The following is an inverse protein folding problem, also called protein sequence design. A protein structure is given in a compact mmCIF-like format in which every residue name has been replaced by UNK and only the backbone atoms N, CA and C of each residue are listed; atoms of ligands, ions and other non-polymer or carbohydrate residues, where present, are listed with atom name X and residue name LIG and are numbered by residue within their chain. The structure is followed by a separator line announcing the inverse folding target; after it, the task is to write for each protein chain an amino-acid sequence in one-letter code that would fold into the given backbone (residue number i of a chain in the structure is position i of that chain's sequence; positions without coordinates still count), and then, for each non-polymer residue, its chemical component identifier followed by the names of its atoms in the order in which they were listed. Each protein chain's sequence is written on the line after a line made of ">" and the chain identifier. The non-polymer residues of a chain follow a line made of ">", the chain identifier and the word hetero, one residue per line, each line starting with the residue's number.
data_IF_675508093724
#
_entry.id   IF_675508093724
#
_cell.length_a   1.000
_cell.length_b   1.000
_cell.length_c   1.000
_cell.angle_alpha   90.00
_cell.angle_beta   90.00
_cell.angle_gamma   90.00
#
_symmetry.space_group_name_H-M   'P 1'
#
loop_
_entity.id
_entity.type
_entity.pdbx_description
1 polymer ?
#
# COMPACT_ATOMS: atom_id res chain seq x y z
N UNK A 1 -1.37 -6.87 12.87
CA UNK A 1 0.13 -8.47 11.98
C UNK A 1 -0.40 -9.48 12.79
N UNK A 2 -0.32 -10.50 12.06
CA UNK A 2 -0.92 -11.81 12.56
C UNK A 2 0.24 -12.64 11.90
N UNK A 3 0.84 -14.06 12.55
CA UNK A 3 1.07 -15.19 11.58
C UNK A 3 0.21 -15.90 11.14
N UNK A 4 0.87 -16.10 9.89
CA UNK A 4 0.16 -16.89 8.63
C UNK A 4 0.88 -17.86 8.67
N UNK A 5 0.42 -19.39 7.85
CA UNK A 5 1.47 -20.10 6.97
C UNK A 5 0.81 -20.37 6.17
N UNK A 6 1.12 -19.82 4.65
CA UNK A 6 1.31 -19.82 3.81
C UNK A 6 1.97 -20.88 3.20
N UNK A 7 1.56 -21.89 3.07
CA UNK A 7 2.34 -23.33 2.70
C UNK A 7 3.87 -23.14 3.09
N UNK A 8 4.25 -22.45 3.36
CA UNK A 8 6.28 -22.58 3.56
C UNK A 8 6.51 -21.71 4.52
N UNK A 9 6.10 -22.52 5.57
CA UNK A 9 6.37 -21.55 7.05
C UNK A 9 5.44 -20.52 7.18
N UNK A 10 5.70 -20.55 8.79
CA UNK A 10 4.66 -18.92 9.56
C UNK A 10 5.47 -17.94 8.96
N UNK A 11 4.65 -16.93 8.35
CA UNK A 11 5.10 -15.37 8.03
C UNK A 11 4.49 -14.54 8.62
N UNK A 12 5.11 -13.01 9.24
CA UNK A 12 4.60 -12.26 9.68
C UNK A 12 3.66 -11.60 8.59
N UNK A 13 2.22 -11.18 8.76
CA UNK A 13 1.70 -11.01 7.68
C UNK A 13 0.93 -9.42 8.44
N UNK A 14 0.63 -8.82 7.33
CA UNK A 14 -0.15 -7.45 7.97
C UNK A 14 -1.48 -7.44 6.57
N UNK A 15 -2.42 -6.36 7.01
CA UNK A 15 -3.56 -6.41 6.45
C UNK A 15 -3.19 -5.14 6.06
N UNK A 16 -3.98 -5.42 4.51
CA UNK A 16 -3.75 -4.15 3.57
C UNK A 16 -5.31 -3.83 3.12
N UNK A 17 -5.74 -2.49 3.25
CA UNK A 17 -6.70 -2.28 2.57
C UNK A 17 -6.75 -1.77 0.97
N UNK A 18 -7.23 -2.98 0.14
CA UNK A 18 -7.00 -2.79 -1.08
C UNK A 18 -8.12 -1.94 -1.48
N UNK A 19 -8.43 -1.73 -2.93
CA UNK A 19 -9.27 -1.33 -3.68
C UNK A 19 -10.64 -2.17 -4.21
N UNK A 20 -10.50 -3.84 -4.29
CA UNK A 20 -10.79 -5.09 -4.08
C UNK A 20 -11.75 -4.68 -2.58
N UNK A 21 -11.41 -4.28 -1.77
CA UNK A 21 -11.98 -5.14 0.09
C UNK A 21 -13.03 -4.16 -0.17
N UNK A 22 -12.88 -2.92 -0.26
CA UNK A 22 -13.55 -1.74 -0.39
C UNK A 22 -14.42 -2.24 -1.02
N UNK A 23 -14.68 -2.18 -2.16
CA UNK A 23 -15.91 -2.70 -3.40
C UNK A 23 -16.78 -3.67 -3.05
N UNK A 24 -16.02 -5.14 -2.64
CA UNK A 24 -16.32 -6.56 -2.17
C UNK A 24 -17.23 -6.06 -0.85
N UNK A 25 -16.76 -4.54 0.19
CA UNK A 25 -17.51 -4.85 1.19
C UNK A 25 -19.07 -3.83 1.09
N UNK A 26 -18.63 -2.63 0.15
CA UNK A 26 -19.91 -2.23 -0.82
C UNK A 26 -20.77 -2.95 -1.58
N UNK A 27 -20.32 -3.51 -2.44
CA UNK A 27 -21.35 -4.26 -2.86
C UNK A 27 -21.78 -6.21 -2.27
N UNK A 28 -21.24 -6.18 -1.71
CA UNK A 28 -21.84 -8.14 -1.39
C UNK A 28 -22.37 -7.74 0.21
N UNK A 29 -21.77 -6.90 1.03
CA UNK A 29 -22.22 -6.36 2.39
C UNK A 29 -21.43 -7.31 3.57
N UNK A 30 -20.67 -8.09 2.67
CA UNK A 30 -19.69 -8.93 3.90
C UNK A 30 -19.44 -8.22 5.10
N UNK A 31 -19.44 -7.98 6.54
CA UNK A 31 -19.01 -6.69 7.12
C UNK A 31 -17.33 -7.08 7.48
N UNK A 32 -16.84 -8.38 7.75
CA UNK A 32 -15.19 -8.65 7.96
C UNK A 32 -14.42 -9.06 6.85
N UNK A 33 -14.36 -7.99 5.83
CA UNK A 33 -13.09 -8.58 4.67
C UNK A 33 -11.34 -8.22 5.14
N UNK A 34 -10.94 -8.88 5.48
CA UNK A 34 -9.34 -9.08 5.71
C UNK A 34 -8.18 -9.61 4.87
N UNK A 35 -7.78 -8.86 4.23
CA UNK A 35 -6.41 -9.37 2.98
C UNK A 35 -5.09 -9.46 3.54
N UNK A 36 -4.61 -9.94 3.47
CA UNK A 36 -3.02 -10.28 4.76
C UNK A 36 -2.48 -10.39 3.31
N UNK A 37 -1.03 -9.80 3.51
CA UNK A 37 0.49 -10.15 2.96
C UNK A 37 1.06 -10.30 3.58
N UNK A 38 2.32 -11.27 3.05
CA UNK A 38 3.93 -11.34 4.33
C UNK A 38 4.21 -10.05 4.20
N UNK A 39 4.94 -9.77 5.07
CA UNK A 39 5.76 -8.63 5.57
C UNK A 39 6.95 -8.85 5.76
N UNK A 40 7.71 -8.71 4.95
CA UNK A 40 9.62 -8.76 5.77
C UNK A 40 9.17 -7.95 6.57
N UNK A 41 10.21 -8.16 7.80
CA UNK A 41 10.36 -7.38 9.33
C UNK A 41 11.20 -6.08 8.73
N UNK A 42 11.25 -5.54 7.77
CA UNK A 42 11.90 -4.40 7.28
C UNK A 42 10.58 -3.38 6.46
N UNK A 43 9.70 -4.25 6.19
CA UNK A 43 8.49 -3.66 5.39
C UNK A 43 7.73 -3.24 6.83
N UNK A 44 7.56 -4.12 7.85
CA UNK A 44 6.88 -3.84 8.91
C UNK A 44 7.19 -3.24 9.49
N UNK A 45 8.24 -2.84 10.18
CA UNK A 45 9.05 -1.05 10.55
C UNK A 45 9.03 -0.03 9.98
N UNK A 46 8.90 -0.19 8.61
CA UNK A 46 8.39 0.99 7.76
C UNK A 46 7.47 1.82 7.65
N UNK A 47 6.44 0.99 7.45
CA UNK A 47 5.02 0.98 8.03
C UNK A 47 4.48 1.62 8.97
N UNK A 48 5.03 1.17 10.43
CA UNK A 48 5.74 1.44 11.54
C UNK A 48 5.54 3.09 11.49
N UNK A 49 7.04 3.18 10.98
CA UNK A 49 7.62 4.24 10.88
C UNK A 49 7.06 5.42 10.26
N UNK A 50 6.90 5.36 8.75
CA UNK A 50 5.81 6.29 8.09
C UNK A 50 4.39 6.43 8.97
N UNK A 51 3.42 5.68 9.54
CA UNK A 51 2.72 6.31 10.79
C UNK A 51 2.74 6.62 11.96
N UNK A 52 3.78 6.93 12.73
CA UNK A 52 4.48 7.61 12.96
C UNK A 52 5.25 9.14 12.49
N UNK A 53 5.43 9.57 11.42
CA UNK A 53 6.18 10.46 10.51
C UNK A 53 4.57 11.14 9.75
N UNK A 54 3.52 10.42 10.06
CA UNK A 54 2.35 10.30 9.18
C UNK A 54 2.01 12.02 8.85
N UNK A 55 2.07 12.93 10.18
CA UNK A 55 1.61 14.34 10.20
C UNK A 55 2.78 14.99 9.65
N UNK A 56 4.13 14.63 9.69
CA UNK A 56 5.05 15.62 8.87
C UNK A 56 5.13 15.12 7.50
N UNK A 57 4.40 14.11 6.98
CA UNK A 57 4.17 13.82 5.52
C UNK A 57 2.90 14.58 5.01
N UNK A 58 1.84 14.76 5.50
CA UNK A 58 0.75 15.27 5.45
C UNK A 58 0.45 17.12 5.19
N UNK A 59 2.40 17.71 5.80
CA UNK A 59 2.48 19.11 5.14
C UNK A 59 3.07 19.45 3.89
N UNK A 60 2.57 20.07 3.09
CA UNK A 60 2.27 20.62 1.90
C UNK A 60 3.44 20.58 0.56
N UNK A 61 4.47 21.29 1.91
CA UNK A 61 6.08 21.15 1.48
C UNK A 61 6.42 20.00 1.50
N UNK A 62 6.16 19.07 2.39
CA UNK A 62 6.83 17.93 1.99
C UNK A 62 6.25 17.43 1.01
N UNK A 63 5.14 16.92 0.59
CA UNK A 63 4.93 16.28 0.02
C UNK A 63 4.78 16.94 -1.57
N UNK A 64 5.30 18.32 -1.59
CA UNK A 64 5.95 18.90 -3.09
C UNK A 64 7.29 18.70 -3.24
N UNK A 65 7.92 18.69 -2.21
CA UNK A 65 9.04 17.54 -2.27
C UNK A 65 9.18 16.51 -2.68
N UNK A 66 8.50 15.75 -1.99
CA UNK A 66 8.18 13.95 -2.61
C UNK A 66 7.87 13.77 -3.83
N UNK A 67 6.86 14.21 -4.58
CA UNK A 67 6.48 14.64 -5.82
C UNK A 67 7.17 15.18 -6.99
N UNK A 68 8.54 16.31 -6.70
CA UNK A 68 9.51 16.85 -7.42
C UNK A 68 10.55 15.96 -6.98
N UNK A 69 10.79 15.06 -6.51
CA UNK A 69 11.68 14.26 -6.76
C UNK A 69 10.98 13.03 -6.81
N UNK A 70 9.77 12.30 -7.25
CA UNK A 70 8.85 11.53 -8.22
C UNK A 70 9.68 11.88 -9.35
N UNK A 71 9.21 12.97 -9.84
CA UNK A 71 8.85 13.40 -11.18
C UNK A 71 10.72 13.26 -11.76
N UNK A 72 11.71 13.28 -11.33
CA UNK A 72 13.31 13.42 -11.74
C UNK A 72 13.44 11.55 -11.70
N UNK A 73 13.14 11.05 -10.70
CA UNK A 73 13.43 9.69 -11.09
C UNK A 73 12.71 8.31 -11.57
N UNK A 74 11.22 8.70 -11.81
CA UNK A 74 10.02 7.94 -12.20
C UNK A 74 9.96 8.41 -13.66
N UNK A 75 11.03 7.24 -14.39
CA UNK A 75 10.67 7.11 -15.62
C UNK A 75 9.49 6.93 -16.45
N UNK A 76 8.57 7.76 -16.64
CA UNK A 76 6.90 7.19 -16.69
C UNK A 76 7.07 6.40 -17.81
N UNK A 77 6.20 5.30 -17.73
CA UNK A 77 5.67 4.18 -19.16
C UNK A 77 5.35 5.33 -19.49
N UNK A 78 6.04 5.57 -21.25
CA UNK A 78 6.10 6.63 -22.40
C UNK A 78 4.37 6.19 -22.61
N UNK A 79 3.98 7.95 -22.47
CA UNK A 79 2.32 7.71 -22.65
C UNK A 79 1.42 7.27 -24.60
N UNK A 80 2.15 5.99 -24.69
CA UNK A 80 1.69 5.36 -26.29
C UNK A 80 0.74 3.95 -26.07
N UNK A 81 0.11 3.72 -24.95
CA UNK A 81 -0.74 2.51 -24.87
C UNK A 81 -1.71 3.16 -23.58
N UNK A 82 -3.08 3.14 -24.18
CA UNK A 82 -4.24 3.74 -23.72
C UNK A 82 -5.37 3.73 -24.13
N UNK A 83 -4.92 4.18 -25.52
CA UNK A 83 -6.49 4.55 -26.09
C UNK A 83 -6.69 3.37 -27.04
N UNK A 84 -7.53 2.60 -26.33
CA UNK A 84 -8.43 1.49 -27.20
C UNK A 84 -9.52 2.11 -27.06
N UNK A 85 -10.31 2.02 -28.52
CA UNK A 85 -11.81 2.58 -28.71
C UNK A 85 -12.59 2.33 -28.70
#
# INVERSE_FOLDING_TARGET
>A
MRRIDFGDGEKLAMTIPWDDVSTAWHTTGIPNIEVFIPGSAGMIRGARFANFIRPLLGLSFVQRLLNARIGKTVIGPDDEKGREP
#
